data_IF_652848008534
#
_entry.id   IF_652848008534
#
_cell.length_a   1.000
_cell.length_b   1.000
_cell.length_c   1.000
_cell.angle_alpha   90.00
_cell.angle_beta   90.00
_cell.angle_gamma   90.00
#
_symmetry.space_group_name_H-M   'P 1'
#
loop_
_entity.id
_entity.type
_entity.pdbx_description
1 polymer ?
#
# COMPACT_ATOMS: atom_id res chain seq x y z
N UNK A 1 4.27 -25.53 51.44
CA UNK A 1 2.79 -26.05 52.06
C UNK A 1 1.56 -25.10 51.14
N UNK A 2 1.28 -25.61 49.90
CA UNK A 2 0.12 -25.21 49.83
C UNK A 2 -0.08 -25.68 48.01
N UNK A 3 -0.04 -27.24 47.91
CA UNK A 3 -0.54 -27.49 46.73
C UNK A 3 -1.71 -27.26 46.00
N UNK A 4 -1.25 -27.06 44.65
CA UNK A 4 -2.28 -26.69 43.70
C UNK A 4 -2.34 -27.80 42.67
N UNK A 5 -3.96 -28.24 42.60
CA UNK A 5 -4.13 -29.27 42.04
C UNK A 5 -4.36 -28.93 40.41
N UNK A 6 -3.38 -29.79 39.14
CA UNK A 6 -3.86 -29.58 38.04
C UNK A 6 -5.40 -30.48 37.70
N UNK A 7 -5.80 -29.66 36.79
CA UNK A 7 -7.01 -30.05 35.88
C UNK A 7 -6.83 -30.08 34.37
N UNK A 8 -6.95 -31.85 33.99
CA UNK A 8 -5.99 -32.00 32.85
C UNK A 8 -7.07 -31.58 31.79
N UNK A 9 -6.86 -31.39 30.53
CA UNK A 9 -7.47 -31.09 29.63
C UNK A 9 -8.47 -32.50 28.53
N UNK A 10 -9.42 -32.39 27.67
CA UNK A 10 -10.26 -33.77 27.42
C UNK A 10 -9.15 -33.90 25.73
N UNK A 11 -8.98 -35.16 25.88
CA UNK A 11 -8.14 -35.66 24.42
C UNK A 11 -9.37 -35.90 23.83
N UNK A 12 -9.49 -35.79 22.39
CA UNK A 12 -10.23 -36.37 21.46
C UNK A 12 -9.55 -36.99 20.65
N UNK A 13 -9.52 -38.39 20.73
CA UNK A 13 -9.01 -39.47 19.51
C UNK A 13 -9.90 -39.32 18.79
N UNK A 14 -9.51 -39.74 17.65
CA UNK A 14 -10.17 -39.99 16.05
C UNK A 14 -9.73 -41.01 15.18
N UNK A 15 -10.40 -42.05 15.29
CA UNK A 15 -9.77 -43.11 14.98
C UNK A 15 -9.93 -43.53 13.53
N UNK A 16 -8.35 -44.02 13.38
CA UNK A 16 -8.52 -44.48 11.87
C UNK A 16 -9.03 -45.71 11.75
N UNK A 17 -10.11 -45.74 10.20
CA UNK A 17 -11.29 -46.57 9.74
C UNK A 17 -10.51 -47.04 8.37
N UNK A 18 -9.34 -47.68 8.24
CA UNK A 18 -8.90 -48.60 7.01
C UNK A 18 -10.19 -48.93 6.10
N UNK A 19 -10.47 -48.51 4.81
CA UNK A 19 -11.23 -49.05 4.47
C UNK A 19 -11.12 -49.33 2.37
N UNK A 20 -10.69 -50.18 2.06
CA UNK A 20 -9.96 -50.92 0.89
C UNK A 20 -11.25 -51.47 0.27
N UNK A 21 -11.71 -50.06 -1.08
CA UNK A 21 -12.56 -50.33 -2.09
C UNK A 21 -11.95 -50.28 -3.26
N UNK A 22 -11.43 -51.39 -4.05
CA UNK A 22 -12.29 -51.69 -5.42
C UNK A 22 -13.13 -51.57 -5.93
N UNK A 23 -13.64 -50.43 -6.52
CA UNK A 23 -13.73 -49.93 -8.59
C UNK A 23 -13.78 -48.42 -8.66
N UNK A 24 -13.44 -48.12 -9.88
CA UNK A 24 -13.34 -46.95 -10.54
C UNK A 24 -15.11 -46.26 -10.74
N UNK A 25 -14.80 -45.15 -10.45
CA UNK A 25 -15.38 -44.21 -11.15
C UNK A 25 -16.35 -43.45 -10.31
N UNK A 26 -16.42 -42.35 -9.74
CA UNK A 26 -17.23 -40.97 -9.30
C UNK A 26 -16.65 -39.68 -9.24
N UNK A 27 -16.85 -38.97 -9.82
CA UNK A 27 -18.15 -38.29 -10.15
C UNK A 27 -18.01 -37.44 -8.67
N UNK A 28 -17.79 -35.82 -8.59
CA UNK A 28 -17.53 -35.16 -7.13
C UNK A 28 -18.87 -34.81 -7.08
N UNK A 29 -19.48 -35.23 -5.86
CA UNK A 29 -20.43 -34.68 -5.34
C UNK A 29 -19.98 -33.57 -4.11
N UNK A 30 -20.54 -32.24 -4.30
CA UNK A 30 -20.36 -31.19 -3.48
C UNK A 30 -21.60 -31.14 -2.75
N UNK A 31 -20.54 -31.70 -1.41
CA UNK A 31 -21.79 -31.68 -0.31
C UNK A 31 -21.85 -30.01 0.19
N UNK A 32 -23.15 -29.45 0.44
CA UNK A 32 -23.10 -28.08 0.92
C UNK A 32 -23.42 -28.57 2.38
N UNK A 33 -22.97 -27.93 3.07
CA UNK A 33 -23.33 -27.51 4.73
C UNK A 33 -24.34 -26.73 4.48
N UNK A 34 -25.87 -26.71 5.02
CA UNK A 34 -26.58 -25.45 5.65
C UNK A 34 -26.63 -25.70 6.74
N UNK A 35 -26.08 -24.91 7.43
CA UNK A 35 -25.91 -24.42 8.97
C UNK A 35 -26.95 -23.24 8.98
N UNK A 36 -27.98 -23.86 10.05
CA UNK A 36 -29.35 -23.46 10.31
C UNK A 36 -29.30 -22.64 11.49
N UNK A 37 -28.76 -21.23 11.96
CA UNK A 37 -28.86 -20.79 13.16
C UNK A 37 -30.48 -20.13 13.51
N UNK A 38 -30.57 -20.81 14.36
CA UNK A 38 -32.35 -19.84 14.69
C UNK A 38 -32.13 -18.37 15.30
N UNK A 39 -32.89 -17.43 14.89
CA UNK A 39 -32.94 -16.21 15.40
C UNK A 39 -34.20 -16.23 16.47
N UNK A 40 -33.91 -15.84 17.56
CA UNK A 40 -34.96 -15.33 18.34
C UNK A 40 -35.25 -13.88 18.44
N UNK A 41 -36.70 -13.44 17.79
CA UNK A 41 -37.57 -12.49 18.00
C UNK A 41 -37.59 -11.68 18.73
N UNK A 42 -37.20 -10.28 19.31
CA UNK A 42 -38.17 -9.56 20.16
C UNK A 42 -37.63 -8.18 20.30
N UNK A 43 -38.13 -7.33 19.47
CA UNK A 43 -38.29 -6.02 19.47
C UNK A 43 -37.79 -5.06 19.70
N UNK A 44 -37.66 -4.23 18.36
CA UNK A 44 -37.65 -2.86 18.53
C UNK A 44 -37.13 -2.29 17.08
N UNK A 45 -37.86 -1.72 16.83
CA UNK A 45 -37.57 -0.15 15.53
C UNK A 45 -37.77 1.05 16.01
N UNK A 46 -36.34 2.15 15.74
CA UNK A 46 -37.01 3.33 14.53
C UNK A 46 -35.87 3.97 13.54
N UNK A 47 -35.98 4.77 12.84
CA UNK A 47 -36.70 4.76 11.68
C UNK A 47 -35.63 4.82 10.40
N UNK A 48 -36.44 4.41 9.49
CA UNK A 48 -35.75 4.61 7.49
C UNK A 48 -34.08 5.53 7.98
N UNK A 49 -33.17 5.29 7.37
CA UNK A 49 -32.33 6.16 6.32
C UNK A 49 -32.42 5.78 5.03
N UNK A 50 -31.92 6.31 4.53
CA UNK A 50 -32.06 6.64 2.90
C UNK A 50 -30.81 4.89 1.75
N UNK A 51 -31.62 3.84 1.63
CA UNK A 51 -31.24 2.96 0.82
C UNK A 51 -30.82 3.22 -0.63
N UNK A 52 -29.46 3.39 -0.97
CA UNK A 52 -28.86 3.59 -2.30
C UNK A 52 -29.53 2.18 -2.72
N UNK A 53 -30.10 2.35 -3.60
CA UNK A 53 -30.55 1.12 -4.48
C UNK A 53 -29.63 1.09 -5.70
N UNK A 54 -28.40 0.01 -6.13
CA UNK A 54 -27.66 -0.01 -7.09
C UNK A 54 -28.41 -1.13 -8.38
N UNK A 55 -29.00 -0.34 -9.35
CA UNK A 55 -29.46 -1.16 -10.48
C UNK A 55 -28.04 -1.22 -11.06
N UNK A 56 -27.78 -2.40 -11.49
CA UNK A 56 -26.95 -3.04 -12.00
C UNK A 56 -27.30 -3.39 -13.74
N UNK A 57 -27.88 -2.86 -14.40
CA UNK A 57 -28.07 -3.25 -15.74
C UNK A 57 -27.12 -4.02 -16.52
N UNK A 58 -27.75 -5.42 -16.72
CA UNK A 58 -26.77 -6.44 -17.21
C UNK A 58 -27.56 -6.38 -18.97
N UNK A 59 -26.92 -6.56 -19.94
CA UNK A 59 -27.97 -6.42 -20.96
C UNK A 59 -27.94 -7.39 -21.95
N UNK A 60 -27.89 -8.89 -22.05
CA UNK A 60 -27.59 -10.23 -22.66
C UNK A 60 -28.91 -11.11 -22.72
N UNK A 61 -29.78 -10.98 -23.65
CA UNK A 61 -30.67 -12.47 -23.90
C UNK A 61 -31.80 -12.38 -22.98
N UNK A 62 -33.17 -11.93 -23.85
CA UNK A 62 -34.13 -12.62 -24.03
C UNK A 62 -34.50 -13.99 -23.45
N UNK A 63 -36.13 -14.33 -23.06
CA UNK A 63 -36.82 -14.79 -22.77
C UNK A 63 -37.89 -14.55 -22.20
N UNK A 64 -39.34 -14.72 -22.91
CA UNK A 64 -40.71 -14.68 -22.06
C UNK A 64 -40.89 -14.76 -21.26
N UNK A 65 -41.66 -14.97 -20.05
CA UNK A 65 -43.22 -14.98 -19.88
C UNK A 65 -43.88 -14.56 -18.41
N UNK A 66 -45.03 -14.13 -18.62
CA UNK A 66 -46.66 -14.17 -17.36
C UNK A 66 -45.95 -12.91 -16.90
N UNK A 67 -47.21 -11.63 -16.97
CA UNK A 67 -47.83 -10.74 -16.05
C UNK A 67 -48.64 -11.20 -14.82
N UNK A 68 -48.62 -10.46 -13.78
CA UNK A 68 -49.79 -10.15 -12.82
C UNK A 68 -49.96 -9.08 -12.49
N UNK A 69 -50.94 -8.17 -12.41
CA UNK A 69 -50.89 -6.79 -12.41
C UNK A 69 -51.38 -6.39 -10.76
N UNK A 70 -50.77 -5.58 -10.61
CA UNK A 70 -51.31 -4.13 -9.48
C UNK A 70 -51.79 -4.49 -8.61
N UNK A 71 -51.99 -3.13 -7.81
CA UNK A 71 -52.29 -1.98 -7.59
C UNK A 71 -50.83 -0.27 -7.23
N UNK A 72 -50.21 0.41 -7.97
CA UNK A 72 -49.90 1.53 -8.38
C UNK A 72 -50.36 2.32 -7.08
N UNK A 73 -49.49 3.29 -6.79
CA UNK A 73 -49.03 4.70 -6.84
C UNK A 73 -48.81 5.15 -8.15
N UNK A 74 -49.04 6.00 -8.49
CA UNK A 74 -48.87 7.16 -9.78
C UNK A 74 -47.84 8.29 -9.44
N UNK A 75 -47.30 8.88 -9.80
CA UNK A 75 -46.82 10.12 -10.27
C UNK A 75 -46.24 10.98 -11.66
N UNK A 76 -46.88 11.85 -11.89
CA UNK A 76 -46.40 12.39 -13.30
C UNK A 76 -44.95 12.93 -13.83
N UNK A 77 -44.43 12.12 -14.92
CA UNK A 77 -43.37 12.97 -15.68
C UNK A 77 -43.98 13.96 -16.97
N UNK A 78 -42.70 14.91 -16.11
CA UNK A 78 -43.11 16.32 -17.00
C UNK A 78 -42.27 16.37 -17.93
N UNK A 79 -42.43 16.42 -19.18
CA UNK A 79 -41.83 16.42 -20.55
C UNK A 79 -41.50 17.46 -21.07
N UNK A 80 -40.41 18.45 -20.72
CA UNK A 80 -40.43 19.50 -21.40
C UNK A 80 -39.91 19.83 -22.77
N UNK A 81 -40.53 19.69 -23.77
CA UNK A 81 -40.89 19.66 -24.93
C UNK A 81 -40.44 21.52 -25.12
N UNK A 82 -38.98 21.22 -25.86
CA UNK A 82 -38.90 23.05 -26.52
C UNK A 82 -38.39 22.31 -28.13
N UNK A 83 -39.66 23.07 -28.66
CA UNK A 83 -39.77 23.44 -30.10
C UNK A 83 -39.97 24.74 -29.95
N UNK A 84 -39.01 25.69 -30.53
CA UNK A 84 -38.79 26.78 -30.70
C UNK A 84 -38.06 26.95 -31.48
N UNK A 85 -38.28 27.57 -32.57
CA UNK A 85 -37.33 27.89 -33.89
C UNK A 85 -37.54 29.74 -33.38
N UNK A 86 -36.37 30.38 -33.43
CA UNK A 86 -36.20 31.42 -33.59
C UNK A 86 -34.84 31.69 -34.36
N UNK A 87 -34.77 32.76 -35.19
CA UNK A 87 -33.35 32.74 -35.83
C UNK A 87 -32.10 34.41 -34.84
N UNK A 88 -31.19 33.30 -34.55
CA UNK A 88 -30.14 34.76 -34.50
C UNK A 88 -29.12 33.95 -35.12
N UNK A 89 -28.70 35.36 -35.39
CA UNK A 89 -27.30 35.69 -36.66
C UNK A 89 -26.35 35.73 -35.38
N UNK A 90 -25.87 35.05 -35.85
CA UNK A 90 -23.75 34.72 -35.06
C UNK A 90 -23.42 35.56 -36.00
N UNK A 91 -22.85 36.66 -35.77
CA UNK A 91 -22.23 37.59 -36.80
C UNK A 91 -20.36 37.46 -35.94
N UNK A 92 -20.12 36.63 -36.10
CA UNK A 92 -18.12 36.13 -36.24
C UNK A 92 -18.25 36.31 -37.86
N UNK A 93 -16.88 37.84 -37.57
CA UNK A 93 -15.93 37.48 -38.70
C UNK A 93 -16.26 36.99 -39.98
N UNK A 94 -17.22 38.35 -40.76
CA UNK A 94 -17.36 38.82 -41.94
C UNK A 94 -17.23 38.12 -43.26
N UNK A 95 -17.82 36.72 -42.91
CA UNK A 95 -18.14 35.78 -44.31
C UNK A 95 -19.43 35.15 -44.29
N UNK A 96 -20.23 35.40 -45.58
CA UNK A 96 -21.33 34.49 -45.77
C UNK A 96 -20.66 32.95 -45.81
N UNK A 97 -21.09 32.44 -45.68
CA UNK A 97 -20.98 30.60 -45.63
C UNK A 97 -22.50 30.07 -45.46
N UNK A 98 -22.33 29.47 -47.13
CA UNK A 98 -23.69 28.41 -47.46
C UNK A 98 -23.53 27.63 -46.83
N UNK A 99 -24.77 27.50 -45.61
CA UNK A 99 -24.99 25.99 -44.77
C UNK A 99 -24.91 24.76 -45.76
N UNK A 100 -24.71 24.37 -47.34
CA UNK A 100 -24.44 23.38 -47.88
C UNK A 100 -23.62 22.71 -47.64
N UNK A 101 -22.24 23.17 -46.65
CA UNK A 101 -21.25 22.25 -47.01
C UNK A 101 -20.54 21.60 -45.44
N UNK A 102 -21.20 21.97 -44.49
CA UNK A 102 -20.98 21.76 -43.03
C UNK A 102 -21.15 19.68 -42.89
N UNK A 103 -22.53 19.80 -43.52
CA UNK A 103 -23.19 18.28 -42.76
C UNK A 103 -21.84 17.15 -43.08
N UNK A 104 -21.41 17.17 -44.23
CA UNK A 104 -20.46 15.99 -45.09
C UNK A 104 -18.72 15.98 -44.32
N UNK A 105 -18.62 17.38 -44.05
CA UNK A 105 -17.28 17.76 -43.29
C UNK A 105 -16.97 17.57 -41.84
N UNK A 106 -18.40 17.34 -40.97
CA UNK A 106 -18.83 17.01 -39.70
C UNK A 106 -18.71 15.36 -39.58
N UNK A 107 -19.57 14.54 -40.65
CA UNK A 107 -19.33 13.38 -40.57
C UNK A 107 -17.94 12.84 -40.76
N UNK A 108 -17.30 13.36 -42.13
CA UNK A 108 -16.32 13.11 -42.19
C UNK A 108 -14.76 13.39 -40.77
N UNK A 109 -15.25 14.32 -40.04
CA UNK A 109 -14.31 14.53 -38.74
C UNK A 109 -14.85 13.74 -37.72
N UNK A 110 -15.97 13.13 -37.65
CA UNK A 110 -16.72 12.05 -36.62
C UNK A 110 -16.23 11.14 -37.04
N UNK A 111 -16.26 10.39 -38.44
CA UNK A 111 -15.53 9.36 -38.39
C UNK A 111 -13.64 8.86 -38.36
N UNK A 112 -13.01 10.33 -38.34
CA UNK A 112 -11.80 10.18 -38.19
C UNK A 112 -11.41 10.25 -37.16
N UNK A 113 -12.32 11.05 -35.73
CA UNK A 113 -12.25 10.40 -34.33
C UNK A 113 -12.42 9.00 -34.08
N UNK A 114 -13.37 8.52 -34.57
CA UNK A 114 -13.63 7.16 -34.32
C UNK A 114 -12.71 6.26 -34.83
N UNK A 115 -11.83 6.75 -35.65
CA UNK A 115 -11.28 5.72 -36.59
C UNK A 115 -9.80 5.84 -35.57
N UNK A 116 -9.61 6.82 -35.08
CA UNK A 116 -8.39 7.58 -33.75
C UNK A 116 -8.49 6.27 -32.56
N UNK A 117 -9.99 6.66 -32.22
CA UNK A 117 -10.44 6.23 -31.31
C UNK A 117 -10.21 4.74 -30.99
N UNK A 118 -10.37 3.75 -32.10
CA UNK A 118 -10.43 2.40 -32.31
C UNK A 118 -8.75 1.64 -32.62
N UNK A 119 -8.46 2.60 -33.46
CA UNK A 119 -6.54 2.37 -33.51
C UNK A 119 -5.97 2.83 -32.33
N UNK A 120 -6.52 3.86 -31.32
CA UNK A 120 -5.90 3.83 -30.40
C UNK A 120 -6.06 2.90 -29.06
N UNK A 121 -7.29 2.37 -28.95
CA UNK A 121 -7.57 1.07 -28.33
C UNK A 121 -7.05 -0.34 -28.54
N UNK A 122 -6.96 -0.31 -29.63
CA UNK A 122 -6.27 -1.28 -30.65
C UNK A 122 -4.86 -1.46 -30.14
N UNK A 123 -3.75 -0.34 -30.25
CA UNK A 123 -2.91 0.02 -30.29
C UNK A 123 -2.47 0.22 -28.56
N UNK A 124 -3.05 0.42 -27.87
CA UNK A 124 -2.73 0.27 -25.99
C UNK A 124 -3.51 -0.96 -25.34
N UNK A 125 -4.18 -1.99 -26.71
CA UNK A 125 -4.13 -3.54 -26.01
C UNK A 125 -2.81 -4.30 -26.37
N UNK A 126 -2.56 -3.57 -27.59
CA UNK A 126 -1.10 -4.94 -27.82
C UNK A 126 0.23 -3.98 -27.18
N UNK A 127 -0.10 -2.72 -26.76
CA UNK A 127 1.35 -2.58 -25.74
C UNK A 127 0.91 -2.91 -24.71
N UNK A 128 -0.15 -2.85 -24.26
CA UNK A 128 -0.49 -3.69 -22.66
C UNK A 128 -0.21 -5.20 -22.69
N UNK A 129 -0.18 -6.09 -23.66
CA UNK A 129 0.38 -7.39 -23.96
C UNK A 129 1.90 -7.45 -24.20
N UNK A 130 2.68 -6.50 -24.49
CA UNK A 130 4.07 -6.66 -24.46
C UNK A 130 5.20 -5.69 -23.78
N UNK A 131 4.16 -5.10 -23.30
CA UNK A 131 5.19 -4.34 -22.10
C UNK A 131 4.14 -4.66 -21.01
N UNK A 132 4.80 -5.42 -19.79
CA UNK A 132 4.38 -5.96 -18.70
C UNK A 132 4.02 -4.64 -17.61
N UNK A 133 5.08 -3.18 -18.22
CA UNK A 133 5.42 -2.02 -17.11
C UNK A 133 5.04 -0.92 -17.14
N UNK A 134 4.08 -0.37 -17.88
CA UNK A 134 4.23 0.73 -18.79
C UNK A 134 3.02 1.15 -18.32
N UNK A 135 2.24 1.45 -16.86
CA UNK A 135 1.08 1.88 -16.79
C UNK A 135 1.34 3.62 -17.04
N UNK A 136 0.90 4.11 -18.21
CA UNK A 136 0.72 6.22 -17.41
C UNK A 136 -0.63 6.14 -16.25
N UNK A 137 -0.14 6.26 -15.55
CA UNK A 137 -1.05 6.84 -14.31
C UNK A 137 -1.35 8.36 -15.18
N UNK A 138 -2.51 7.92 -15.37
CA UNK A 138 -3.15 9.70 -15.73
C UNK A 138 -3.43 10.34 -14.21
N UNK A 139 -2.84 11.03 -13.93
CA UNK A 139 -3.26 11.61 -12.36
C UNK A 139 -4.96 12.17 -12.67
N UNK A 140 -5.54 12.06 -11.32
CA UNK A 140 -6.83 12.81 -11.08
C UNK A 140 -6.29 13.70 -10.24
N UNK A 141 -4.97 14.28 -10.17
CA UNK A 141 -4.53 15.97 -9.76
C UNK A 141 -4.56 16.70 -10.94
N UNK A 142 -5.34 16.27 -12.03
CA UNK A 142 -5.79 17.89 -12.90
C UNK A 142 -7.17 18.01 -12.82
N UNK A 143 -7.73 17.69 -11.73
CA UNK A 143 -9.33 17.93 -12.07
C UNK A 143 -9.83 18.27 -10.18
N UNK A 144 -8.86 18.02 -9.41
CA UNK A 144 -9.85 17.74 -7.94
C UNK A 144 -8.93 18.80 -6.81
N UNK A 145 -8.50 19.97 -7.77
CA UNK A 145 -7.31 20.73 -6.58
C UNK A 145 -8.66 22.36 -7.21
N UNK A 146 -9.99 22.08 -7.64
CA UNK A 146 -11.01 22.82 -7.46
C UNK A 146 -11.95 22.22 -7.04
N UNK A 147 -11.63 21.18 -6.09
CA UNK A 147 -13.10 20.69 -5.01
C UNK A 147 -12.05 20.80 -3.51
N UNK A 148 -12.88 21.84 -2.98
CA UNK A 148 -11.88 22.20 -1.46
C UNK A 148 -12.93 20.84 -0.64
N UNK A 149 -11.20 20.32 -0.33
CA UNK A 149 -11.29 18.97 1.24
C UNK A 149 -11.57 20.18 2.27
N UNK A 150 -13.21 20.68 2.29
CA UNK A 150 -13.24 21.55 3.58
C UNK A 150 -12.94 21.04 5.11
N UNK A 151 -12.79 20.26 5.66
CA UNK A 151 -12.70 19.74 6.78
C UNK A 151 -11.36 19.34 7.18
N UNK A 152 -10.08 19.05 6.42
CA UNK A 152 -8.86 18.40 6.63
C UNK A 152 -8.04 20.00 6.88
N UNK A 153 -8.06 21.12 5.81
CA UNK A 153 -7.74 22.30 5.53
C UNK A 153 -7.80 23.07 6.22
N UNK A 154 -8.43 23.31 7.04
CA UNK A 154 -9.64 24.34 8.77
C UNK A 154 -8.69 24.10 9.52
N UNK A 155 -8.20 22.73 9.60
CA UNK A 155 -7.32 22.23 11.43
C UNK A 155 -5.92 23.00 10.85
N UNK A 156 -5.58 22.33 9.70
CA UNK A 156 -3.85 22.86 9.33
C UNK A 156 -3.05 24.36 9.34
N UNK A 157 -4.49 24.94 8.98
CA UNK A 157 -4.40 26.69 8.79
C UNK A 157 -4.24 27.62 10.46
N UNK A 158 -5.04 26.81 11.11
CA UNK A 158 -5.07 27.44 12.60
C UNK A 158 -4.24 27.12 13.35
N UNK A 159 -3.30 25.88 13.34
CA UNK A 159 -2.30 25.21 14.01
C UNK A 159 -0.96 25.98 13.09
N UNK A 160 -1.28 26.16 11.94
CA UNK A 160 0.14 26.97 11.51
C UNK A 160 0.13 28.16 11.75
N UNK A 161 -1.07 29.25 12.21
CA UNK A 161 -1.34 30.19 12.14
C UNK A 161 -0.72 30.45 13.66
N UNK A 162 -1.18 29.62 14.67
CA UNK A 162 -0.20 29.65 16.37
C UNK A 162 0.79 29.36 16.27
N UNK A 163 1.94 28.31 15.26
CA UNK A 163 2.99 27.94 15.26
C UNK A 163 3.79 29.80 15.03
N UNK A 164 3.52 30.31 13.85
CA UNK A 164 3.72 31.17 13.10
C UNK A 164 4.03 32.42 14.28
N UNK A 165 2.89 32.65 15.12
CA UNK A 165 2.70 33.30 16.22
C UNK A 165 3.86 32.95 17.44
N UNK A 166 4.29 31.31 17.65
CA UNK A 166 5.39 30.86 18.60
C UNK A 166 6.56 31.33 17.97
N UNK A 167 7.04 31.68 16.20
CA UNK A 167 8.03 31.44 15.96
C UNK A 167 7.98 32.66 14.92
N UNK A 168 7.87 33.71 15.12
CA UNK A 168 8.46 34.66 14.63
C UNK A 168 9.01 34.88 13.55
N UNK A 169 10.23 34.32 13.88
CA UNK A 169 11.57 34.43 12.74
C UNK A 169 11.34 33.23 11.66
N UNK A 170 10.05 32.57 11.50
CA UNK A 170 9.77 31.86 10.48
C UNK A 170 9.00 33.04 9.19
N UNK A 171 9.25 32.80 8.17
CA UNK A 171 8.64 33.25 7.00
C UNK A 171 7.23 32.78 6.78
N UNK A 172 5.98 33.04 7.23
CA UNK A 172 5.01 31.98 6.75
C UNK A 172 4.82 32.29 5.23
N UNK A 173 4.96 32.74 4.46
CA UNK A 173 5.06 32.73 2.68
C UNK A 173 6.08 31.42 2.20
N UNK A 174 6.90 30.98 3.32
CA UNK A 174 7.95 30.02 3.01
C UNK A 174 7.68 28.94 4.17
N UNK A 175 6.90 28.68 4.49
CA UNK A 175 6.15 27.80 5.60
C UNK A 175 4.80 27.14 5.10
N UNK A 176 4.81 26.14 5.85
CA UNK A 176 3.41 24.63 5.41
C UNK A 176 3.36 23.60 5.93
N UNK A 177 1.89 22.92 6.41
CA UNK A 177 2.09 22.01 7.11
C UNK A 177 1.30 20.89 6.29
N UNK A 178 2.05 19.94 6.31
CA UNK A 178 1.22 18.46 5.06
C UNK A 178 0.06 18.04 6.21
N UNK A 179 -0.69 17.36 5.04
CA UNK A 179 -2.26 16.26 5.59
C UNK A 179 -1.85 15.32 6.28
N UNK A 180 -1.04 15.13 7.18
CA UNK A 180 -0.82 14.20 8.68
C UNK A 180 -2.02 12.95 8.60
N UNK A 181 -2.07 12.21 8.61
CA UNK A 181 -2.87 10.86 9.38
C UNK A 181 -2.89 10.44 10.37
N UNK A 182 -4.40 10.68 10.93
CA UNK A 182 -4.99 10.55 12.57
C UNK A 182 -4.79 8.96 12.33
N UNK A 183 -3.44 8.99 13.77
CA UNK A 183 -3.52 7.43 13.40
C UNK A 183 -4.55 6.47 14.32
N UNK A 184 -5.53 7.36 15.24
CA UNK A 184 -6.83 6.44 15.22
C UNK A 184 -7.45 5.70 14.17
N UNK A 185 -7.49 6.33 12.98
CA UNK A 185 -8.26 6.39 11.90
C UNK A 185 -7.48 5.05 11.17
N UNK A 186 -6.57 4.80 11.49
CA UNK A 186 -5.90 4.35 10.56
C UNK A 186 -5.66 2.80 11.04
N UNK A 187 -6.55 1.68 10.13
CA UNK A 187 -6.53 0.50 10.01
C UNK A 187 -5.08 -0.58 10.54
N UNK A 188 -4.50 -1.17 11.11
CA UNK A 188 -3.21 -1.55 11.16
C UNK A 188 -3.98 -3.27 11.16
N UNK A 189 -2.97 -4.23 11.09
CA UNK A 189 -3.03 -5.76 10.68
C UNK A 189 -2.79 -6.28 11.88
N UNK A 190 -1.91 -5.93 13.02
CA UNK A 190 -1.92 -6.53 13.98
C UNK A 190 -2.39 -5.86 15.50
N UNK A 191 -2.79 -6.95 16.46
CA UNK A 191 -3.04 -5.54 18.04
C UNK A 191 -1.70 -5.52 18.52
N UNK A 192 -0.39 -5.65 17.87
CA UNK A 192 0.70 -5.33 18.52
C UNK A 192 0.53 -4.04 19.38
N UNK A 193 0.88 -4.01 20.58
CA UNK A 193 0.71 -3.04 21.54
C UNK A 193 1.54 -1.87 21.42
N UNK A 194 2.46 -1.44 20.08
CA UNK A 194 2.80 -0.36 19.12
C UNK A 194 1.64 0.26 18.61
N UNK A 195 0.84 -0.57 17.88
CA UNK A 195 -0.41 -0.29 17.65
C UNK A 195 -1.65 0.43 18.16
N UNK A 196 -1.56 -0.74 19.28
CA UNK A 196 -2.89 0.22 20.48
C UNK A 196 -2.49 1.55 20.79
N UNK A 197 -1.12 1.80 21.47
CA UNK A 197 -0.35 2.39 21.78
C UNK A 197 -0.65 3.83 20.92
N UNK A 198 -0.28 3.35 19.62
CA UNK A 198 -0.48 4.65 18.72
C UNK A 198 -1.69 5.16 18.51
N UNK A 199 -2.77 4.64 18.32
CA UNK A 199 -3.78 4.91 18.09
C UNK A 199 -4.72 5.25 19.15
N UNK A 200 -3.87 5.09 20.55
CA UNK A 200 -4.46 5.83 21.42
C UNK A 200 -3.94 6.88 22.37
N UNK A 201 -2.84 7.57 21.57
CA UNK A 201 -2.60 9.12 21.58
C UNK A 201 -3.66 9.81 21.02
N UNK A 202 -3.84 10.61 21.70
CA UNK A 202 -4.68 11.50 21.08
C UNK A 202 -3.68 12.77 20.56
N UNK A 203 -3.53 12.97 18.94
CA UNK A 203 -2.61 13.30 18.35
C UNK A 203 -1.18 12.99 18.51
N UNK A 204 -0.83 12.07 18.62
CA UNK A 204 0.65 11.15 19.17
C UNK A 204 1.42 12.76 19.22
N UNK A 205 1.65 13.37 17.68
CA UNK A 205 2.64 14.68 17.49
C UNK A 205 1.64 15.43 17.01
N UNK A 206 1.78 16.81 17.14
CA UNK A 206 1.19 18.03 16.09
C UNK A 206 1.83 17.43 14.70
N UNK A 207 1.35 18.04 13.20
CA UNK A 207 2.14 17.98 12.34
C UNK A 207 3.28 18.53 12.17
N UNK A 208 4.46 18.07 11.29
CA UNK A 208 5.57 18.54 10.93
C UNK A 208 5.50 20.14 10.19
N UNK A 209 5.78 21.28 10.68
CA UNK A 209 5.69 22.02 10.08
C UNK A 209 7.54 22.16 8.96
N UNK A 210 7.36 22.61 7.69
CA UNK A 210 8.17 22.25 6.21
C UNK A 210 8.46 23.72 6.29
N UNK A 211 9.69 24.36 5.90
CA UNK A 211 9.82 25.64 5.85
C UNK A 211 10.85 25.51 4.62
N UNK A 212 10.91 26.83 4.02
CA UNK A 212 12.10 26.85 2.89
C UNK A 212 11.80 25.63 2.01
N UNK A 213 12.52 25.25 1.62
CA UNK A 213 12.96 23.85 0.30
C UNK A 213 12.21 22.57 1.11
N UNK A 214 11.83 22.36 2.50
CA UNK A 214 11.15 21.32 2.83
C UNK A 214 9.25 21.32 2.65
N UNK A 215 8.89 22.98 2.12
CA UNK A 215 7.57 23.13 1.86
C UNK A 215 7.45 21.99 0.64
N UNK A 216 8.02 21.82 -0.47
CA UNK A 216 7.77 20.83 -1.22
C UNK A 216 6.90 19.62 -0.82
N UNK A 217 6.93 19.36 0.38
CA UNK A 217 6.52 18.39 1.10
C UNK A 217 4.88 18.02 1.34
N UNK A 218 4.78 19.60 1.23
CA UNK A 218 2.98 19.78 1.01
C UNK A 218 2.25 19.86 0.07
N UNK A 219 3.40 19.80 -0.85
CA UNK A 219 2.39 19.20 -2.23
C UNK A 219 2.35 17.68 -2.42
N UNK A 220 1.43 17.26 -2.27
CA UNK A 220 0.76 15.23 -1.98
C UNK A 220 0.91 15.41 -3.51
N UNK A 221 0.43 15.97 -4.49
CA UNK A 221 0.26 15.82 -5.79
C UNK A 221 1.92 15.73 -6.74
N UNK A 222 2.81 16.08 -6.55
CA UNK A 222 4.04 16.16 -6.20
C UNK A 222 5.16 15.22 -5.72
N UNK A 223 4.52 14.71 -4.56
CA UNK A 223 4.89 13.52 -3.75
C UNK A 223 4.64 12.42 -3.97
N UNK A 224 3.03 12.47 -4.98
CA UNK A 224 2.79 11.08 -5.69
C UNK A 224 4.02 10.87 -7.06
N UNK A 225 4.85 11.77 -7.48
CA UNK A 225 5.81 11.93 -8.81
C UNK A 225 7.16 11.46 -8.45
N UNK A 226 7.20 11.95 -6.86
CA UNK A 226 8.91 11.96 -6.55
C UNK A 226 9.15 10.60 -6.45
N UNK A 227 10.52 10.49 -6.13
CA UNK A 227 10.89 9.25 -5.73
C UNK A 227 11.51 9.02 -4.50
N UNK A 228 12.83 9.13 -3.99
CA UNK A 228 12.91 9.27 -3.42
C UNK A 228 12.94 11.29 -2.26
N UNK A 229 12.52 11.65 -3.48
CA UNK A 229 12.35 13.20 -2.98
C UNK A 229 11.35 13.47 -2.27
N UNK A 230 10.35 12.59 -1.81
CA UNK A 230 9.17 12.29 -0.79
C UNK A 230 9.31 11.84 -0.02
N UNK A 231 10.87 11.38 0.48
CA UNK A 231 10.74 10.43 1.65
C UNK A 231 11.17 11.76 2.98
N UNK A 232 10.42 11.02 4.02
CA UNK A 232 10.91 12.27 5.40
C UNK A 232 11.89 12.02 5.28
N UNK A 233 12.61 13.49 5.51
CA UNK A 233 14.23 12.96 6.07
C UNK A 233 14.60 12.93 7.49
N UNK A 234 15.02 12.16 7.97
CA UNK A 234 15.03 11.44 9.13
C UNK A 234 16.33 11.02 9.58
N UNK A 235 17.11 11.62 10.86
CA UNK A 235 18.69 11.04 11.02
C UNK A 235 18.11 10.80 12.68
N UNK A 236 19.18 9.83 12.80
CA UNK A 236 19.62 9.09 13.78
C UNK A 236 21.03 8.76 14.04
N UNK A 237 20.69 8.06 15.08
CA UNK A 237 21.69 7.38 15.74
C UNK A 237 22.34 5.89 14.78
N UNK A 238 23.73 5.26 15.20
CA UNK A 238 23.51 4.48 13.60
C UNK A 238 24.77 3.42 14.95
N UNK A 239 25.10 4.15 15.86
CA UNK A 239 25.79 3.40 16.97
C UNK A 239 25.66 2.52 17.89
N UNK A 240 26.12 1.13 18.45
CA UNK A 240 25.80 0.16 18.69
C UNK A 240 25.23 0.59 20.49
N UNK A 241 26.66 1.32 20.72
CA UNK A 241 26.26 1.95 22.61
C UNK A 241 25.31 2.53 22.85
N UNK A 242 24.52 3.09 22.09
CA UNK A 242 23.17 4.01 22.07
C UNK A 242 21.91 3.41 21.81
N UNK A 243 22.05 2.24 20.74
CA UNK A 243 21.30 1.85 19.48
C UNK A 243 21.15 -0.16 19.84
N UNK A 244 21.18 -0.45 21.23
CA UNK A 244 21.36 -1.55 21.28
C UNK A 244 19.83 -2.22 21.30
N UNK A 245 19.66 -2.89 20.56
CA UNK A 245 18.02 -3.60 20.24
C UNK A 245 17.10 -2.10 19.97
N UNK A 246 17.22 -1.68 18.51
CA UNK A 246 16.13 -0.27 18.34
C UNK A 246 14.63 -0.97 17.96
N UNK A 247 13.51 -0.22 18.61
CA UNK A 247 12.45 -1.02 19.14
C UNK A 247 11.53 0.43 18.50
N UNK A 248 10.94 -0.21 17.51
CA UNK A 248 9.38 0.42 17.34
C UNK A 248 8.56 1.48 18.72
N UNK A 249 8.83 0.59 19.74
CA UNK A 249 8.35 1.92 20.64
C UNK A 249 8.89 2.80 21.06
N UNK A 250 10.18 2.59 20.67
CA UNK A 250 10.99 4.03 21.08
C UNK A 250 10.45 5.19 20.16
N UNK A 251 9.92 5.23 18.83
CA UNK A 251 9.57 6.53 18.57
C UNK A 251 8.06 6.93 19.27
N UNK A 252 7.43 6.29 19.70
CA UNK A 252 6.32 6.64 20.75
C UNK A 252 6.26 8.02 21.77
N UNK A 253 7.63 7.66 22.01
CA UNK A 253 8.53 9.18 23.17
C UNK A 253 8.78 10.19 21.98
N UNK A 254 8.84 11.36 22.31
CA UNK A 254 9.76 12.68 21.83
C UNK A 254 11.30 12.21 21.48
N UNK A 255 11.55 12.28 20.28
CA UNK A 255 12.48 12.04 19.55
C UNK A 255 13.67 13.26 18.85
N UNK A 256 14.88 13.24 19.27
CA UNK A 256 15.72 14.28 18.37
C UNK A 256 16.27 13.54 17.66
N UNK A 257 17.17 13.68 16.57
CA UNK A 257 18.42 13.22 15.63
C UNK A 257 19.38 12.60 16.54
N UNK A 258 19.62 13.23 18.07
CA UNK A 258 20.91 12.84 18.93
C UNK A 258 20.49 11.60 19.64
N UNK A 259 18.76 11.45 19.71
CA UNK A 259 18.27 10.08 21.09
C UNK A 259 17.53 9.06 20.17
N UNK A 260 17.13 9.40 18.64
CA UNK A 260 16.52 8.43 17.68
C UNK A 260 17.10 7.46 17.15
N UNK A 261 17.19 6.15 17.53
CA UNK A 261 17.95 4.85 16.76
C UNK A 261 17.47 4.62 15.46
N UNK A 262 18.00 4.83 14.75
CA UNK A 262 18.00 4.73 13.07
C UNK A 262 17.17 3.37 12.90
N UNK A 263 17.49 2.27 13.62
CA UNK A 263 17.07 1.39 13.52
C UNK A 263 15.68 1.09 13.83
N UNK A 264 14.70 1.96 14.90
CA UNK A 264 13.69 1.98 15.00
C UNK A 264 12.55 2.66 14.49
N UNK A 265 12.75 3.65 13.24
CA UNK A 265 11.81 3.51 12.09
C UNK A 265 11.78 2.29 11.23
N UNK A 266 12.91 1.68 10.98
CA UNK A 266 13.31 1.16 10.24
C UNK A 266 12.52 -0.17 10.61
N UNK A 267 12.71 -1.10 11.79
CA UNK A 267 11.50 -1.77 12.28
C UNK A 267 10.12 -1.29 12.23
N UNK A 268 9.96 -0.36 12.32
CA UNK A 268 8.51 0.17 12.09
C UNK A 268 7.86 -0.07 11.12
N UNK A 269 8.84 -0.06 9.59
CA UNK A 269 8.29 0.39 8.61
C UNK A 269 8.48 -1.09 7.74
N UNK A 270 9.31 -2.03 8.08
CA UNK A 270 9.39 -3.05 8.02
C UNK A 270 8.45 -4.19 8.33
N UNK A 271 8.05 -4.03 9.45
CA UNK A 271 6.69 -4.47 9.87
C UNK A 271 5.24 -4.17 9.82
N UNK A 272 5.14 -3.34 8.87
CA UNK A 272 3.90 -2.00 8.80
C UNK A 272 3.90 -3.04 6.77
N UNK A 273 4.80 -2.97 6.32
CA UNK A 273 5.17 -3.70 4.71
C UNK A 273 5.06 -4.68 4.72
N UNK A 274 5.50 -5.98 5.66
CA UNK A 274 5.20 -7.35 5.88
C UNK A 274 4.22 -7.40 6.18
N UNK A 275 3.22 -7.22 7.21
CA UNK A 275 1.77 -7.19 7.22
C UNK A 275 1.07 -6.60 6.02
N UNK A 276 0.91 -5.63 5.38
CA UNK A 276 0.21 -5.67 4.25
C UNK A 276 0.63 -6.19 3.13
N UNK A 277 1.44 -7.08 2.70
CA UNK A 277 1.51 -7.96 1.92
C UNK A 277 1.25 -9.09 2.24
N UNK A 278 0.88 -9.60 3.52
CA UNK A 278 0.51 -10.53 3.87
C UNK A 278 -0.97 -10.35 4.32
N UNK A 279 -1.59 -9.16 4.60
CA UNK A 279 -2.86 -8.94 4.35
C UNK A 279 -3.44 -9.02 2.81
N UNK A 280 -2.95 -8.70 1.54
CA UNK A 280 -2.79 -8.64 0.41
C UNK A 280 -2.75 -10.65 -0.24
N UNK A 281 -2.65 -11.21 0.55
CA UNK A 281 -2.54 -12.97 -0.05
C UNK A 281 -0.88 -12.94 -0.71
N UNK A 282 -0.16 -12.25 -0.55
CA UNK A 282 1.49 -12.38 -0.68
C UNK A 282 2.01 -13.33 0.47
N UNK A 283 3.18 -14.15 0.09
CA UNK A 283 4.08 -14.08 1.10
C UNK A 283 5.43 -13.79 1.33
N UNK A 284 5.03 -12.51 2.20
CA UNK A 284 6.36 -12.08 2.20
C UNK A 284 7.30 -12.67 3.10
N UNK A 285 8.68 -12.62 2.62
CA UNK A 285 9.90 -13.29 3.80
C UNK A 285 11.04 -12.06 3.74
N UNK A 286 11.73 -11.92 4.79
CA UNK A 286 13.14 -11.16 4.94
C UNK A 286 14.17 -12.07 4.35
N UNK A 287 14.88 -10.88 3.71
CA UNK A 287 16.20 -11.84 2.73
C UNK A 287 17.29 -10.47 3.53
N UNK A 288 18.59 -10.92 2.98
CA UNK A 288 19.82 -9.88 2.32
C UNK A 288 20.19 -9.88 3.70
N UNK A 289 20.55 -8.48 4.40
CA UNK A 289 20.76 -7.74 4.91
C UNK A 289 19.83 -7.80 6.37
N UNK A 290 18.70 -7.94 6.76
CA UNK A 290 17.53 -8.11 7.08
C UNK A 290 17.53 -9.71 7.79
N UNK A 291 17.50 -10.27 7.34
CA UNK A 291 17.40 -11.82 7.67
C UNK A 291 19.06 -11.91 8.05
N UNK A 292 20.36 -10.85 7.82
CA UNK A 292 21.45 -11.13 7.99
C UNK A 292 21.84 -10.49 9.74
N UNK A 293 20.86 -9.72 9.94
CA UNK A 293 20.17 -8.85 11.54
C UNK A 293 19.99 -9.89 12.24
N UNK A 294 18.51 -10.58 11.84
CA UNK A 294 18.00 -11.79 12.27
C UNK A 294 19.11 -12.93 13.02
N UNK A 295 19.62 -13.22 12.11
CA UNK A 295 20.25 -14.62 12.16
C UNK A 295 21.53 -13.74 13.53
N UNK A 296 22.16 -12.76 13.04
CA UNK A 296 23.27 -12.60 13.95
C UNK A 296 22.90 -11.87 15.53
N UNK A 297 22.37 -11.54 15.35
CA UNK A 297 21.59 -10.14 16.49
C UNK A 297 20.24 -10.54 16.74
N UNK A 298 19.26 -11.19 16.43
CA UNK A 298 17.64 -10.98 16.17
C UNK A 298 17.35 -9.62 16.45
N UNK A 299 18.19 -8.88 15.68
CA UNK A 299 17.61 -7.50 15.90
C UNK A 299 18.29 -6.93 14.05
N UNK A 300 17.93 -5.21 13.70
CA UNK A 300 18.10 -4.95 12.41
C UNK A 300 19.55 -4.17 12.73
N UNK A 301 20.21 -4.03 11.74
CA UNK A 301 21.95 -3.99 11.80
C UNK A 301 21.87 -2.58 12.42
N UNK A 302 22.53 -2.26 13.33
CA UNK A 302 22.54 -0.64 13.87
C UNK A 302 23.32 0.17 12.84
N UNK A 303 23.74 -0.09 11.65
CA UNK A 303 24.39 0.95 10.85
C UNK A 303 23.91 0.77 9.40
N UNK A 304 22.97 -0.54 9.46
CA UNK A 304 21.83 0.09 7.61
C UNK A 304 21.15 1.25 7.72
N UNK A 305 20.88 1.32 6.67
CA UNK A 305 19.88 2.22 6.27
C UNK A 305 18.50 1.73 5.78
N UNK A 306 18.67 0.81 5.43
CA UNK A 306 17.18 -0.08 4.59
C UNK A 306 16.93 -1.43 5.39
N UNK A 307 15.93 -2.13 4.96
CA UNK A 307 15.37 -3.53 5.53
C UNK A 307 14.95 -4.17 3.78
N UNK A 308 14.81 -5.25 3.98
CA UNK A 308 14.81 -6.08 2.53
C UNK A 308 13.60 -7.15 2.80
N UNK A 309 12.85 -6.76 1.77
CA UNK A 309 11.29 -7.81 1.62
C UNK A 309 11.09 -8.53 0.53
N UNK A 310 11.67 -10.13 0.37
CA UNK A 310 11.50 -11.11 -0.64
C UNK A 310 9.48 -11.06 -0.82
N UNK A 311 9.58 -10.94 -2.13
CA UNK A 311 7.42 -11.12 -1.72
C UNK A 311 7.33 -12.02 -3.33
N UNK A 312 6.48 -12.67 -3.67
CA UNK A 312 6.53 -13.33 -4.59
C UNK A 312 4.96 -12.49 -4.96
N UNK A 313 4.80 -12.40 -6.44
CA UNK A 313 3.68 -11.83 -7.04
C UNK A 313 2.57 -12.75 -7.39
N UNK A 314 1.74 -12.03 -6.77
CA UNK A 314 0.37 -13.38 -6.78
C UNK A 314 -1.35 -12.41 -7.90
N UNK A 315 -1.60 -12.97 -8.30
CA UNK A 315 -2.83 -12.09 -9.37
C UNK A 315 -4.03 -11.58 -8.53
N UNK A 316 -3.79 -11.96 -6.87
CA UNK A 316 -4.39 -11.24 -5.88
C UNK A 316 -4.10 -9.73 -5.60
N UNK A 317 -3.52 -8.85 -6.11
CA UNK A 317 -3.04 -7.62 -5.94
C UNK A 317 -2.05 -6.99 -7.02
N UNK A 318 -1.94 -5.46 -7.41
CA UNK A 318 -1.24 -5.48 -7.91
C UNK A 318 -0.57 -4.28 -7.32
N UNK A 319 1.17 -3.83 -7.56
CA UNK A 319 2.02 -2.42 -7.12
C UNK A 319 0.72 -1.49 -6.86
N UNK A 320 0.14 -0.83 -7.24
CA UNK A 320 -0.71 0.42 -6.95
C UNK A 320 -1.77 0.25 -5.81
N UNK A 321 -2.15 -1.59 -5.82
CA UNK A 321 -3.23 -1.36 -4.34
C UNK A 321 -2.20 -1.53 -3.30
N UNK A 322 -1.29 -1.98 -3.47
CA UNK A 322 0.20 -1.84 -2.32
C UNK A 322 0.44 -0.32 -2.24
N UNK A 323 1.05 -0.02 -3.24
CA UNK A 323 0.83 1.88 -2.91
C UNK A 323 0.27 2.86 -1.92
N UNK A 324 -1.51 2.20 -2.37
CA UNK A 324 -2.44 2.68 -1.95
C UNK A 324 -2.86 2.22 -0.35
N UNK A 325 -2.73 1.20 -0.13
CA UNK A 325 -2.76 0.43 1.09
C UNK A 325 -1.47 1.26 2.06
N UNK A 326 -0.03 1.56 1.45
CA UNK A 326 0.97 1.78 2.31
C UNK A 326 0.26 2.97 2.31
N UNK A 327 -0.09 3.99 1.69
CA UNK A 327 -0.47 5.87 1.63
C UNK A 327 -1.27 5.58 2.61
N UNK A 328 -2.40 5.00 2.96
CA UNK A 328 -3.22 5.17 3.92
C UNK A 328 -2.38 4.67 5.10
N UNK A 329 -1.29 4.69 5.16
CA UNK A 329 -0.82 4.26 6.84
C UNK A 329 0.14 5.81 6.29
N UNK A 330 0.69 6.34 5.60
CA UNK A 330 1.77 7.52 6.00
C UNK A 330 2.87 6.72 4.76
N UNK A 331 3.25 5.68 4.45
CA UNK A 331 4.33 5.74 4.08
C UNK A 331 4.25 5.59 2.42
N UNK A 332 5.69 6.14 1.52
CA UNK A 332 5.34 6.32 0.58
C UNK A 332 6.36 4.90 -0.47
N UNK A 333 5.48 4.51 -1.44
CA UNK A 333 5.61 3.20 -2.05
C UNK A 333 6.34 3.85 -3.76
N UNK A 334 7.50 3.80 -4.19
CA UNK A 334 7.97 4.25 -5.62
C UNK A 334 9.16 2.80 -6.12
N UNK A 335 9.41 2.87 -7.46
CA UNK A 335 10.04 2.33 -8.10
C UNK A 335 11.69 2.85 -8.52
N UNK A 336 12.33 2.78 -8.39
CA UNK A 336 14.25 2.86 -8.01
C UNK A 336 14.64 1.68 -8.31
N UNK A 337 14.71 0.81 -9.82
CA UNK A 337 15.22 -0.47 -10.17
C UNK A 337 14.87 -1.65 -9.38
N UNK A 338 14.22 -1.70 -8.09
CA UNK A 338 13.38 -2.12 -7.72
C UNK A 338 12.44 -1.06 -6.86
N UNK A 339 11.18 -2.10 -6.44
CA UNK A 339 10.23 -1.45 -5.63
C UNK A 339 10.82 -1.03 -4.11
N UNK A 340 10.51 -0.02 -3.63
CA UNK A 340 11.34 0.64 -2.16
C UNK A 340 9.85 1.33 -1.34
N UNK A 341 9.92 1.28 -0.17
CA UNK A 341 9.10 2.12 0.58
C UNK A 341 10.22 2.63 1.59
N UNK A 342 9.54 3.83 1.62
CA UNK A 342 9.72 5.22 2.71
C UNK A 342 8.76 5.60 3.69
N UNK A 343 9.30 5.97 4.74
CA UNK A 343 8.09 7.17 5.52
C UNK A 343 7.85 8.44 4.80
N UNK A 344 6.20 8.66 4.69
CA UNK A 344 5.78 9.65 3.89
C UNK A 344 5.90 11.20 5.01
N UNK A 345 5.76 12.02 4.62
CA UNK A 345 5.64 13.35 5.30
C UNK A 345 4.30 13.35 6.06
N UNK A 346 3.42 12.62 5.08
CA UNK A 346 1.98 12.29 6.16
C UNK A 346 1.38 11.45 6.63
N UNK A 347 2.83 10.32 7.53
CA UNK A 347 2.86 9.63 8.17
C UNK A 347 2.53 10.36 9.39
N UNK A 348 1.70 9.78 10.62
CA UNK A 348 1.14 10.07 11.94
C UNK A 348 2.20 10.59 12.82
N UNK A 349 3.82 10.11 12.83
CA UNK A 349 4.57 10.24 13.57
C UNK A 349 5.88 10.96 12.88
N UNK A 350 5.33 11.46 11.81
CA UNK A 350 6.51 12.24 10.95
C UNK A 350 6.70 13.35 11.65
N UNK A 351 6.25 14.29 12.77
CA UNK A 351 6.90 15.60 13.24
C UNK A 351 8.17 14.74 14.51
N UNK A 352 7.89 13.83 15.10
CA UNK A 352 8.73 12.87 15.95
C UNK A 352 9.94 12.53 15.28
N UNK A 353 9.55 12.48 13.71
CA UNK A 353 11.32 11.55 12.75
C UNK A 353 11.71 12.59 12.30
N UNK A 354 10.83 13.95 12.07
CA UNK A 354 11.82 14.59 10.66
C UNK A 354 13.08 15.23 11.88
N UNK A 355 13.98 15.39 10.43
CA UNK A 355 15.03 16.35 10.83
C UNK A 355 15.36 17.69 9.96
N UNK A 356 14.89 18.66 10.26
CA UNK A 356 14.51 20.04 9.65
C UNK A 356 16.29 20.12 9.16
N UNK A 357 17.01 19.73 9.72
CA UNK A 357 18.74 20.20 9.12
C UNK A 357 19.09 19.67 8.01
N UNK A 358 18.01 18.30 7.15
CA UNK A 358 18.48 17.56 6.85
C UNK A 358 18.23 17.57 5.16
N UNK A 359 18.79 17.76 4.31
CA UNK A 359 18.88 18.37 3.22
C UNK A 359 18.24 17.59 1.89
N UNK A 360 17.12 18.11 1.39
CA UNK A 360 16.37 17.14 0.39
C UNK A 360 16.97 16.76 -0.90
N UNK A 361 17.77 17.47 -0.65
CA UNK A 361 18.76 17.05 -2.59
C UNK A 361 19.67 15.73 -2.05
N UNK A 362 19.49 15.11 -1.03
CA UNK A 362 20.86 14.06 -0.45
C UNK A 362 19.90 13.10 0.20
N UNK A 363 18.94 12.87 -0.15
CA UNK A 363 17.57 11.71 0.13
C UNK A 363 17.77 10.19 -0.19
N UNK A 364 18.48 10.10 -1.49
CA UNK A 364 18.33 8.89 -1.88
C UNK A 364 19.55 7.67 -0.85
N UNK A 365 19.19 7.14 -0.50
CA UNK A 365 19.58 5.57 0.50
C UNK A 365 20.19 6.13 1.72
N UNK A 366 19.15 7.73 2.24
CA UNK A 366 20.30 8.66 3.09
C UNK A 366 18.69 8.31 4.05
N UNK A 367 17.99 7.99 3.91
CA UNK A 367 16.88 7.84 4.77
C UNK A 367 15.99 6.49 5.14
N UNK A 368 15.24 6.05 6.12
CA UNK A 368 15.09 4.85 6.22
C UNK A 368 14.28 4.36 4.94
N UNK A 369 14.39 3.07 4.80
CA UNK A 369 13.44 2.57 3.74
C UNK A 369 13.57 0.89 3.35
N UNK A 370 12.39 0.57 2.99
CA UNK A 370 12.80 -1.07 2.34
C UNK A 370 12.30 -1.28 1.35
N UNK A 371 13.64 -2.04 0.79
CA UNK A 371 14.05 -2.44 -0.65
C UNK A 371 12.60 -3.79 -0.89
N UNK A 372 12.20 -3.77 -1.97
CA UNK A 372 11.13 -4.80 -2.23
C UNK A 372 11.92 -6.03 -3.14
N UNK A 373 11.64 -6.94 -2.99
CA UNK A 373 12.63 -8.08 -3.73
C UNK A 373 11.79 -9.01 -4.73
N UNK A 374 11.21 -8.93 -5.57
CA UNK A 374 10.93 -9.98 -6.34
C UNK A 374 10.92 -11.14 -6.22
N UNK A 375 10.36 -12.05 -5.58
CA UNK A 375 10.50 -13.86 -5.93
C UNK A 375 10.01 -14.29 -6.91
N UNK A 376 10.10 -15.08 -7.93
CA UNK A 376 9.53 -15.39 -9.02
C UNK A 376 9.75 -17.15 -8.73
N UNK A 377 8.67 -17.96 -8.74
CA UNK A 377 8.53 -19.99 -8.49
C UNK A 377 9.39 -20.13 -10.03
N UNK A 378 9.96 -21.25 -9.91
CA UNK A 378 10.55 -21.65 -11.02
C UNK A 378 9.34 -22.04 -11.91
N UNK A 379 9.70 -21.55 -13.26
CA UNK A 379 8.14 -22.32 -14.36
C UNK A 379 8.02 -23.68 -14.63
N UNK A 380 8.75 -24.54 -14.15
CA UNK A 380 8.71 -26.15 -14.53
C UNK A 380 9.00 -26.66 -13.10
N UNK A 381 9.02 -28.37 -13.42
CA UNK A 381 9.66 -28.89 -11.80
C UNK A 381 10.95 -29.83 -12.34
N UNK A 382 11.61 -29.54 -13.32
CA UNK A 382 13.26 -30.03 -13.46
C UNK A 382 13.64 -29.18 -13.09
N UNK A 383 14.46 -29.60 -12.19
CA UNK A 383 15.26 -28.44 -11.69
C UNK A 383 14.87 -26.87 -11.70
N UNK A 384 13.68 -27.50 -10.23
CA UNK A 384 13.22 -26.47 -9.90
C UNK A 384 13.98 -24.81 -9.41
N UNK A 385 14.15 -23.94 -9.83
CA UNK A 385 15.10 -22.92 -9.22
C UNK A 385 14.37 -21.79 -9.50
N UNK A 386 13.95 -20.77 -7.95
CA UNK A 386 13.47 -19.76 -7.90
C UNK A 386 14.73 -18.33 -8.31
N UNK A 387 13.69 -17.85 -8.78
CA UNK A 387 14.59 -16.46 -9.42
C UNK A 387 13.96 -14.77 -8.37
N UNK A 388 15.28 -14.72 -7.58
CA UNK A 388 15.06 -13.91 -6.52
C UNK A 388 15.93 -12.45 -7.12
N UNK A 389 15.06 -11.61 -6.86
CA UNK A 389 15.70 -10.15 -7.87
C UNK A 389 16.57 -9.33 -6.93
N UNK A 390 17.83 -9.27 -8.07
CA UNK A 390 19.35 -8.61 -7.24
C UNK A 390 19.93 -9.75 -6.45
N UNK A 391 20.13 -11.20 -6.50
CA UNK A 391 21.10 -11.91 -6.32
C UNK A 391 22.37 -11.79 -6.54
N UNK A 392 23.16 -12.25 -5.86
CA UNK A 392 24.58 -12.11 -6.23
C UNK A 392 25.12 -12.93 -7.48
N UNK A 393 25.51 -12.44 -8.57
CA UNK A 393 25.76 -12.86 -10.04
C UNK A 393 24.65 -13.57 -10.43
N UNK A 394 23.63 -12.76 -10.13
CA UNK A 394 21.91 -13.48 -10.70
C UNK A 394 22.26 -14.67 -10.52
N UNK A 395 22.33 -15.16 -9.41
CA UNK A 395 22.54 -17.10 -8.92
C UNK A 395 20.71 -17.17 -8.64
N UNK A 396 20.42 -18.27 -8.86
CA UNK A 396 19.03 -18.71 -9.20
C UNK A 396 19.38 -19.70 -7.91
N UNK A 397 18.15 -19.61 -7.40
CA UNK A 397 18.12 -20.78 -5.58
C UNK A 397 17.46 -22.29 -5.74
N UNK A 398 17.80 -23.05 -5.12
CA UNK A 398 16.88 -24.25 -5.68
C UNK A 398 15.34 -24.20 -4.94
N UNK A 399 14.65 -25.09 -5.27
CA UNK A 399 13.16 -24.82 -4.86
C UNK A 399 13.17 -25.25 -2.71
N UNK A 400 13.82 -26.09 -2.67
CA UNK A 400 13.97 -26.61 -1.25
C UNK A 400 14.87 -26.31 -0.63
N UNK A 401 15.81 -25.00 -0.82
CA UNK A 401 16.51 -23.99 -0.01
C UNK A 401 15.40 -22.67 0.11
N UNK A 402 14.28 -22.97 -0.79
CA UNK A 402 13.91 -21.49 -0.49
C UNK A 402 12.21 -21.56 0.01
N UNK A 403 11.49 -23.11 -0.07
CA UNK A 403 10.19 -23.28 0.58
C UNK A 403 10.38 -24.83 0.74
N UNK A 404 9.44 -25.31 2.05
CA UNK A 404 8.67 -23.91 2.61
C UNK A 404 9.33 -22.98 3.22
N UNK A 405 8.87 -22.23 3.66
CA UNK A 405 9.72 -21.07 4.31
C UNK A 405 9.59 -21.49 5.71
N UNK A 406 10.44 -20.96 6.43
CA UNK A 406 10.93 -21.10 7.60
C UNK A 406 11.23 -19.94 8.24
N UNK A 407 10.94 -19.92 9.86
CA UNK A 407 10.89 -18.60 10.55
C UNK A 407 12.06 -17.83 11.15
N UNK A 408 12.29 -16.90 11.30
CA UNK A 408 13.01 -16.04 11.91
C UNK A 408 12.69 -15.08 13.18
N UNK A 409 13.52 -14.84 14.59
CA UNK A 409 12.74 -14.25 15.38
C UNK A 409 14.02 -12.62 15.06
N UNK A 410 13.04 -11.51 14.83
CA UNK A 410 14.04 -9.85 15.09
C UNK A 410 13.33 -9.26 15.67
N UNK A 411 13.41 -8.64 17.04
CA UNK A 411 13.40 -7.75 18.09
C UNK A 411 11.74 -7.99 18.00
N UNK A 412 11.93 -9.31 18.67
CA UNK A 412 10.66 -10.09 19.71
C UNK A 412 9.70 -10.14 18.67
N UNK A 413 9.48 -9.91 16.61
CA UNK A 413 8.76 -10.37 16.01
C UNK A 413 9.14 -11.83 14.97
N UNK A 414 8.22 -12.47 14.75
CA UNK A 414 8.42 -13.45 13.87
C UNK A 414 8.17 -13.12 12.46
N UNK A 415 9.02 -13.26 11.71
CA UNK A 415 9.09 -13.32 10.23
C UNK A 415 9.35 -14.43 9.29
N UNK A 416 8.44 -15.00 8.18
CA UNK A 416 8.86 -15.20 7.48
C UNK A 416 10.25 -15.39 6.63
N UNK A 417 10.89 -16.34 6.32
CA UNK A 417 11.96 -16.34 5.79
C UNK A 417 12.40 -17.72 4.59
N UNK A 418 13.58 -17.48 3.70
CA UNK A 418 13.82 -18.86 3.02
C UNK A 418 14.06 -20.34 4.11
N UNK A 419 13.85 -21.46 3.02
CA UNK A 419 13.67 -22.07 3.84
C UNK A 419 15.13 -22.96 4.19
N UNK A 420 16.31 -22.43 3.91
CA UNK A 420 17.66 -22.87 4.71
C UNK A 420 18.32 -20.91 4.53
N UNK A 421 18.45 -20.25 5.43
CA UNK A 421 18.50 -19.00 5.74
C UNK A 421 20.07 -19.58 5.80
N UNK A 422 20.82 -20.42 6.53
CA UNK A 422 22.17 -20.31 6.77
C UNK A 422 23.13 -20.15 4.69
N UNK A 423 22.30 -21.55 4.21
CA UNK A 423 22.53 -21.40 2.79
C UNK A 423 22.82 -20.42 2.16
N UNK A 424 21.26 -19.64 2.06
CA UNK A 424 21.28 -17.97 1.32
C UNK A 424 22.17 -17.53 1.69
N UNK A 425 22.60 -16.87 3.54
CA UNK A 425 23.98 -15.97 3.40
C UNK A 425 24.70 -16.32 3.42
N UNK A 426 25.40 -17.59 3.70
CA UNK A 426 26.60 -18.01 2.96
C UNK A 426 26.79 -18.26 1.71
N UNK A 427 26.16 -17.89 0.51
CA UNK A 427 25.87 -17.21 -0.90
C UNK A 427 25.93 -16.41 -1.05
N UNK A 428 24.94 -15.66 -0.28
CA UNK A 428 24.98 -14.02 -0.58
C UNK A 428 26.46 -13.48 0.16
N UNK A 429 27.11 -13.66 1.42
CA UNK A 429 27.86 -13.02 2.22
C UNK A 429 28.88 -13.61 2.23
N UNK A 430 29.40 -15.14 1.67
CA UNK A 430 30.36 -15.94 2.40
C UNK A 430 30.27 -16.67 4.01
N UNK A 431 31.72 -17.71 3.99
CA UNK A 431 31.94 -18.20 5.37
C UNK A 431 31.97 -17.53 6.31
N UNK A 432 32.18 -16.28 6.28
CA UNK A 432 32.56 -15.50 7.10
C UNK A 432 31.20 -14.28 7.58
N UNK A 433 30.24 -14.62 7.20
CA UNK A 433 28.85 -13.69 7.42
C UNK A 433 28.45 -13.79 8.81
N UNK A 434 28.69 -14.18 9.21
CA UNK A 434 29.01 -13.58 11.32
C UNK A 434 29.59 -13.29 11.72
N UNK A 435 30.55 -12.31 11.23
CA UNK A 435 31.63 -11.72 11.80
C UNK A 435 31.55 -10.48 10.74
N UNK A 436 30.94 -9.18 11.80
CA UNK A 436 31.19 -7.87 10.94
C UNK A 436 31.94 -6.98 10.10
N UNK A 437 32.24 -7.02 9.18
CA UNK A 437 33.47 -6.85 8.15
C UNK A 437 33.41 -5.17 8.43
N UNK A 438 34.18 -4.25 9.08
CA UNK A 438 34.49 -2.98 8.43
C UNK A 438 34.50 -2.41 6.99
N UNK A 439 33.01 -1.30 7.36
CA UNK A 439 33.06 -0.88 5.72
C UNK A 439 34.44 -0.06 5.23
N UNK A 440 34.98 -1.06 3.96
CA UNK A 440 36.00 -0.48 3.78
C UNK A 440 37.46 -1.27 3.89
N UNK A 441 36.84 -2.57 3.95
CA UNK A 441 38.43 -3.48 3.88
C UNK A 441 37.99 -4.57 2.75
N UNK A 442 37.22 -4.34 2.17
CA UNK A 442 36.89 -5.13 0.66
C UNK A 442 37.46 -4.09 -0.51
N UNK A 443 38.59 -4.23 -1.04
CA UNK A 443 39.44 -3.89 -2.35
C UNK A 443 39.24 -4.98 -3.35
#
# INVERSE_FOLDING_TARGET
>A
MSENQGLLAPESAEYDEERADHDGNKRTQRRVRVLTTSITDNAARPPCGPTIEVHVIDVSSTRKAAQTMSPTCSFTEKAAKIVGSDKTLLRLFGLNVRVGFLRPMLAWVALVAVGVLVLYNVIAREITFWSGDLYFDLPICTFVDKIEPSAQLNVSNSFLDSYLQLHPDVDATQACVPATLNASAIHYRSNHRFYATIQTLEQPFMPPVFTGKHTSFCNECEGRRNAWDYCLPISGRKDKENCNSPGRMDILSPQTPLTLCYGSPLQMLLTDVYEEFKAMGAKPAILFGTLLGAVRNGSTIPFTEDSDIGYQYTPSYTATQMRDALRRKGYHMFYDGIYRVCIAPTHPLASNLFDPERRIDNLRYNVPYVDLYRMTPPTSSRNALWEIQKMKNNRRVPSDKVVPFSQVEMDGLRYDTVADPIDFLVHEYGGGYMTPQRRGDDR
#
